data_IF_709416317322
#
_entry.id   IF_709416317322
#
_cell.length_a   1.000
_cell.length_b   1.000
_cell.length_c   1.000
_cell.angle_alpha   90.00
_cell.angle_beta   90.00
_cell.angle_gamma   90.00
#
_symmetry.space_group_name_H-M   'P 1'
#
loop_
_entity.id
_entity.type
_entity.pdbx_description
1 polymer ?
2 non-polymer ?
3 non-polymer ?
4 non-polymer ?
5 non-polymer ?
6 non-polymer ?
7 non-polymer ?
8 water ?
#
# COMPACT_ATOMS: atom_id res chain seq x y z
N UNK A 3 21.46 6.50 22.55
CA UNK A 3 21.47 5.76 21.30
C UNK A 3 22.55 6.28 20.35
N UNK A 4 23.24 5.35 19.69
CA UNK A 4 24.28 5.68 18.72
C UNK A 4 23.79 5.31 17.32
N UNK A 5 23.73 6.28 16.43
CA UNK A 5 23.23 6.02 15.10
C UNK A 5 24.24 5.19 14.31
N UNK A 6 23.77 4.52 13.26
CA UNK A 6 24.66 3.65 12.48
C UNK A 6 25.87 4.37 11.93
N UNK A 7 26.95 3.61 11.81
CA UNK A 7 28.22 4.11 11.30
C UNK A 7 28.48 3.71 9.85
N UNK A 8 27.55 3.01 9.21
CA UNK A 8 27.75 2.51 7.86
C UNK A 8 28.11 3.63 6.90
N UNK A 9 28.95 3.35 5.90
CA UNK A 9 29.51 4.44 5.07
C UNK A 9 28.49 5.23 4.29
N UNK A 10 27.38 4.61 3.87
CA UNK A 10 26.36 5.29 3.10
C UNK A 10 25.15 5.70 3.94
N UNK A 11 25.18 5.49 5.25
CA UNK A 11 24.07 5.94 6.09
C UNK A 11 23.86 7.44 5.95
N UNK A 12 24.88 8.28 5.90
CA UNK A 12 24.63 9.71 5.71
C UNK A 12 23.88 10.03 4.42
N UNK A 13 24.00 9.18 3.39
CA UNK A 13 23.28 9.37 2.15
C UNK A 13 21.84 8.89 2.24
N UNK A 14 21.45 8.24 3.33
CA UNK A 14 20.08 7.72 3.49
C UNK A 14 19.23 8.82 4.10
N UNK A 15 19.04 9.86 3.29
CA UNK A 15 18.44 11.13 3.71
C UNK A 15 17.05 10.96 4.29
N UNK A 16 16.35 9.89 3.90
CA UNK A 16 14.98 9.63 4.33
C UNK A 16 14.93 8.95 5.68
N UNK A 17 16.08 8.47 6.17
CA UNK A 17 16.28 8.04 7.56
C UNK A 17 17.11 9.06 8.35
N UNK A 18 18.33 9.36 7.89
CA UNK A 18 19.28 10.11 8.70
C UNK A 18 19.07 11.61 8.65
N UNK A 19 18.01 12.09 8.01
CA UNK A 19 17.82 13.52 7.85
C UNK A 19 17.64 14.21 9.20
N UNK A 20 18.22 15.40 9.32
CA UNK A 20 18.09 16.26 10.48
C UNK A 20 17.24 17.49 10.18
N UNK A 21 16.52 17.49 9.05
CA UNK A 21 15.79 18.66 8.58
C UNK A 21 14.28 18.43 8.55
N UNK A 22 13.78 17.41 9.25
CA UNK A 22 12.36 17.07 9.36
C UNK A 22 11.74 16.57 8.06
N UNK A 23 12.53 16.35 7.01
CA UNK A 23 12.02 15.72 5.79
C UNK A 23 12.47 14.26 5.72
N UNK A 24 11.97 13.45 6.68
CA UNK A 24 12.37 12.05 6.77
C UNK A 24 11.25 11.24 7.44
N UNK A 25 11.48 9.93 7.56
CA UNK A 25 10.48 8.99 8.06
C UNK A 25 10.53 8.81 9.57
N UNK A 26 11.32 9.63 10.27
CA UNK A 26 11.37 9.63 11.73
C UNK A 26 11.71 8.23 12.26
N UNK A 27 12.70 7.60 11.62
CA UNK A 27 13.08 6.24 11.99
C UNK A 27 14.08 6.25 13.16
N UNK A 28 14.98 7.23 13.24
CA UNK A 28 15.92 7.26 14.36
C UNK A 28 15.20 7.28 15.70
N UNK A 29 14.06 7.99 15.75
CA UNK A 29 13.27 8.06 16.97
C UNK A 29 12.79 6.68 17.40
N UNK A 30 12.44 5.82 16.44
CA UNK A 30 12.06 4.46 16.80
C UNK A 30 13.26 3.65 17.24
N UNK A 31 14.39 3.76 16.53
CA UNK A 31 15.61 3.09 16.94
C UNK A 31 16.00 3.49 18.37
N UNK A 32 15.91 4.78 18.68
CA UNK A 32 16.26 5.24 20.03
C UNK A 32 15.28 4.76 21.10
N UNK A 33 14.02 4.50 20.73
CA UNK A 33 13.07 3.87 21.65
C UNK A 33 13.39 2.39 21.87
N UNK A 34 14.39 1.85 21.16
CA UNK A 34 14.80 0.47 21.29
C UNK A 34 14.28 -0.49 20.22
N UNK A 35 13.65 0.01 19.17
CA UNK A 35 12.99 -0.84 18.18
C UNK A 35 13.80 -0.85 16.90
N UNK A 36 14.34 -2.03 16.55
CA UNK A 36 15.15 -2.19 15.36
C UNK A 36 14.69 -3.36 14.49
N UNK A 37 13.64 -4.06 14.89
CA UNK A 37 13.10 -5.16 14.12
C UNK A 37 13.42 -6.54 14.66
N UNK A 38 14.11 -6.63 15.80
CA UNK A 38 14.41 -7.92 16.41
C UNK A 38 13.16 -8.80 16.46
N UNK A 39 13.29 -10.03 15.97
CA UNK A 39 12.21 -11.01 16.06
C UNK A 39 11.17 -10.94 14.96
N UNK A 40 11.25 -9.97 14.07
CA UNK A 40 10.26 -9.82 13.00
C UNK A 40 10.86 -10.39 11.72
N UNK A 41 9.98 -10.97 10.89
CA UNK A 41 10.36 -11.66 9.66
C UNK A 41 9.61 -11.01 8.51
N UNK A 42 10.35 -10.50 7.53
CA UNK A 42 9.82 -9.86 6.33
C UNK A 42 10.25 -10.65 5.10
N UNK A 43 9.36 -10.80 4.13
CA UNK A 43 9.70 -11.43 2.85
C UNK A 43 9.39 -10.49 1.69
N UNK A 44 10.36 -10.37 0.76
CA UNK A 44 10.24 -9.60 -0.46
C UNK A 44 9.76 -10.51 -1.58
N UNK A 45 8.57 -10.26 -2.13
CA UNK A 45 8.03 -11.07 -3.24
C UNK A 45 8.44 -10.39 -4.53
N UNK A 46 9.47 -10.90 -5.21
CA UNK A 46 10.00 -10.17 -6.36
C UNK A 46 10.78 -11.12 -7.24
N UNK A 47 11.96 -10.70 -7.72
CA UNK A 47 12.73 -11.47 -8.69
C UNK A 47 13.86 -12.27 -8.06
N UNK A 48 13.85 -12.42 -6.74
CA UNK A 48 14.89 -13.14 -6.03
C UNK A 48 15.64 -12.25 -5.05
N UNK A 49 16.49 -12.88 -4.26
CA UNK A 49 17.29 -12.16 -3.28
C UNK A 49 18.70 -12.73 -3.24
N UNK A 50 19.68 -11.85 -3.34
CA UNK A 50 21.09 -12.23 -3.26
C UNK A 50 21.41 -12.49 -1.80
N UNK A 51 21.21 -13.73 -1.37
CA UNK A 51 21.21 -14.06 0.06
C UNK A 51 22.60 -13.98 0.67
N UNK A 52 23.64 -14.04 -0.17
CA UNK A 52 25.02 -13.91 0.24
C UNK A 52 25.53 -12.48 0.15
N UNK A 53 24.65 -11.51 -0.09
CA UNK A 53 25.11 -10.12 -0.16
C UNK A 53 25.74 -9.74 1.18
N UNK A 54 26.90 -9.07 1.17
CA UNK A 54 27.54 -8.76 2.46
C UNK A 54 26.70 -7.91 3.39
N UNK A 55 25.72 -7.17 2.89
CA UNK A 55 24.84 -6.40 3.77
C UNK A 55 23.50 -7.09 4.02
N UNK A 56 23.27 -8.31 3.49
CA UNK A 56 22.05 -9.08 3.77
C UNK A 56 22.29 -10.39 4.50
N UNK A 57 23.46 -11.02 4.32
CA UNK A 57 23.67 -12.36 4.83
C UNK A 57 23.41 -12.46 6.32
N UNK A 58 23.82 -11.44 7.08
CA UNK A 58 23.67 -11.50 8.52
C UNK A 58 22.22 -11.59 8.98
N UNK A 59 21.29 -11.07 8.18
CA UNK A 59 19.87 -11.09 8.51
C UNK A 59 19.06 -12.07 7.67
N UNK A 60 19.70 -12.76 6.72
CA UNK A 60 18.96 -13.60 5.80
C UNK A 60 18.29 -14.78 6.51
N UNK A 61 17.05 -15.04 6.14
CA UNK A 61 16.24 -16.11 6.71
C UNK A 61 15.75 -17.03 5.61
N UNK A 62 16.29 -18.24 5.47
CA UNK A 62 15.74 -19.14 4.45
C UNK A 62 14.29 -19.53 4.68
N UNK A 63 13.82 -19.47 5.92
CA UNK A 63 12.41 -19.74 6.19
C UNK A 63 11.48 -18.66 5.70
N UNK A 64 12.02 -17.52 5.29
CA UNK A 64 11.24 -16.45 4.70
C UNK A 64 11.39 -16.42 3.19
N UNK A 65 11.91 -17.50 2.60
CA UNK A 65 12.34 -17.48 1.22
C UNK A 65 11.89 -18.75 0.50
N UNK A 66 11.73 -18.62 -0.81
CA UNK A 66 11.44 -19.75 -1.69
C UNK A 66 11.64 -19.28 -3.11
N UNK A 67 11.84 -20.24 -4.02
CA UNK A 67 11.93 -19.97 -5.45
C UNK A 67 10.72 -20.63 -6.11
N UNK A 68 9.68 -19.84 -6.34
CA UNK A 68 8.47 -20.35 -6.97
C UNK A 68 8.66 -20.50 -8.47
N UNK A 69 9.52 -19.70 -9.08
CA UNK A 69 9.71 -19.80 -10.54
C UNK A 69 10.33 -21.13 -10.92
N UNK A 70 11.32 -21.61 -10.16
CA UNK A 70 11.99 -22.86 -10.47
C UNK A 70 11.63 -23.99 -9.51
N UNK A 71 10.76 -23.72 -8.54
CA UNK A 71 10.27 -24.70 -7.56
C UNK A 71 11.43 -25.35 -6.78
N UNK A 72 12.12 -24.50 -6.03
CA UNK A 72 13.18 -24.94 -5.13
C UNK A 72 13.28 -23.93 -4.00
N UNK A 73 14.03 -24.25 -2.94
CA UNK A 73 14.01 -23.38 -1.76
C UNK A 73 14.87 -22.15 -1.88
N UNK A 74 15.70 -22.07 -2.94
CA UNK A 74 16.81 -21.12 -3.01
C UNK A 74 16.45 -19.96 -3.93
N UNK A 75 16.23 -18.75 -3.37
CA UNK A 75 15.72 -17.63 -4.19
C UNK A 75 16.81 -16.81 -4.85
N UNK A 76 18.01 -17.37 -4.96
CA UNK A 76 19.11 -16.61 -5.56
C UNK A 76 18.69 -16.08 -6.92
N UNK A 77 19.01 -14.82 -7.25
CA UNK A 77 18.63 -14.29 -8.56
C UNK A 77 19.37 -14.95 -9.71
N UNK A 78 18.72 -14.89 -10.87
CA UNK A 78 19.35 -15.27 -12.13
C UNK A 78 20.21 -14.10 -12.64
N UNK A 79 21.52 -14.35 -12.77
CA UNK A 79 22.45 -13.30 -13.17
C UNK A 79 22.46 -13.17 -14.69
N UNK A 80 22.32 -11.93 -15.16
CA UNK A 80 22.34 -11.63 -16.59
C UNK A 80 23.19 -10.38 -16.82
N UNK A 81 23.60 -10.19 -18.09
CA UNK A 81 24.44 -9.05 -18.44
C UNK A 81 23.78 -7.72 -18.12
N UNK A 82 22.46 -7.66 -18.24
CA UNK A 82 21.72 -6.45 -18.00
C UNK A 82 21.34 -6.27 -16.54
N UNK A 83 21.69 -7.24 -15.68
CA UNK A 83 21.31 -7.23 -14.27
C UNK A 83 19.82 -7.02 -14.07
N UNK A 84 19.02 -7.72 -14.88
CA UNK A 84 17.57 -7.56 -14.85
C UNK A 84 16.98 -7.94 -13.50
N UNK A 85 17.54 -8.93 -12.83
CA UNK A 85 16.94 -9.49 -11.62
C UNK A 85 17.54 -8.92 -10.35
N UNK A 86 17.68 -7.60 -10.32
CA UNK A 86 18.27 -6.87 -9.21
C UNK A 86 17.25 -6.33 -8.22
N UNK A 87 15.97 -6.36 -8.57
CA UNK A 87 15.01 -5.52 -7.85
C UNK A 87 14.71 -6.07 -6.45
N UNK A 88 14.62 -7.38 -6.29
CA UNK A 88 14.36 -7.94 -4.98
C UNK A 88 15.48 -7.71 -3.98
N UNK A 89 16.73 -7.73 -4.46
CA UNK A 89 17.88 -7.45 -3.60
C UNK A 89 17.87 -5.99 -3.14
N UNK A 90 17.56 -5.07 -4.03
CA UNK A 90 17.40 -3.67 -3.65
C UNK A 90 16.30 -3.50 -2.60
N UNK A 91 15.14 -4.13 -2.83
CA UNK A 91 14.05 -4.00 -1.87
C UNK A 91 14.42 -4.62 -0.52
N UNK A 92 15.12 -5.76 -0.52
CA UNK A 92 15.46 -6.42 0.73
C UNK A 92 16.35 -5.53 1.61
N UNK A 93 17.30 -4.84 1.00
CA UNK A 93 18.20 -3.99 1.78
C UNK A 93 17.51 -2.78 2.36
N UNK A 94 16.47 -2.30 1.71
CA UNK A 94 15.69 -1.23 2.29
C UNK A 94 15.08 -1.62 3.62
N UNK A 95 14.58 -2.86 3.71
CA UNK A 95 13.95 -3.34 4.94
C UNK A 95 15.01 -3.63 6.00
N UNK A 96 16.06 -4.37 5.60
CA UNK A 96 16.83 -5.08 6.61
C UNK A 96 18.31 -5.22 6.29
N UNK A 97 18.89 -4.29 5.54
CA UNK A 97 20.35 -4.26 5.46
C UNK A 97 20.98 -4.17 6.84
N UNK A 98 22.06 -4.94 7.03
CA UNK A 98 22.77 -5.01 8.30
C UNK A 98 23.37 -3.66 8.64
N UNK A 99 23.37 -3.33 9.92
CA UNK A 99 23.87 -2.06 10.41
C UNK A 99 25.25 -2.23 11.04
N UNK A 100 26.01 -1.14 11.01
CA UNK A 100 27.28 -1.01 11.75
C UNK A 100 28.32 -2.03 11.31
N UNK A 101 28.35 -2.36 10.01
CA UNK A 101 29.22 -3.39 9.50
C UNK A 101 30.13 -2.87 8.38
N UNK A 102 30.27 -1.55 8.25
CA UNK A 102 31.17 -0.99 7.25
C UNK A 102 30.76 -1.20 5.81
N UNK A 103 29.52 -1.61 5.54
CA UNK A 103 29.05 -1.91 4.19
C UNK A 103 27.78 -1.11 3.90
N UNK A 104 27.78 -0.38 2.78
CA UNK A 104 26.60 0.31 2.23
C UNK A 104 25.90 1.08 3.36
N UNK A 105 24.57 0.98 3.49
CA UNK A 105 23.85 1.71 4.52
C UNK A 105 23.17 0.74 5.47
N UNK A 106 21.94 1.06 5.90
CA UNK A 106 21.21 0.20 6.83
C UNK A 106 19.77 0.05 6.35
N UNK A 107 19.16 -1.05 6.76
CA UNK A 107 17.73 -1.19 6.65
C UNK A 107 17.00 -0.38 7.69
N UNK A 108 15.72 -0.09 7.38
CA UNK A 108 14.85 0.50 8.38
C UNK A 108 14.77 -0.38 9.62
N UNK A 109 14.58 -1.67 9.41
CA UNK A 109 14.53 -2.66 10.49
C UNK A 109 15.78 -3.52 10.40
N UNK A 110 16.92 -2.93 10.77
CA UNK A 110 18.20 -3.53 10.47
C UNK A 110 18.53 -4.72 11.36
N UNK A 111 17.68 -5.07 12.33
CA UNK A 111 17.81 -6.32 13.06
C UNK A 111 16.69 -7.29 12.76
N UNK A 112 15.83 -6.99 11.80
CA UNK A 112 14.83 -7.95 11.38
C UNK A 112 15.47 -9.03 10.51
N UNK A 113 14.75 -10.14 10.36
CA UNK A 113 15.14 -11.19 9.46
C UNK A 113 14.43 -10.99 8.13
N UNK A 114 15.14 -11.29 7.04
CA UNK A 114 14.72 -10.89 5.69
C UNK A 114 14.86 -12.08 4.76
N UNK A 115 13.80 -12.33 3.98
CA UNK A 115 13.85 -13.35 2.94
C UNK A 115 13.31 -12.80 1.63
N UNK A 116 13.36 -13.64 0.62
CA UNK A 116 12.81 -13.28 -0.67
C UNK A 116 12.14 -14.47 -1.33
N UNK A 117 11.06 -14.18 -2.07
CA UNK A 117 10.44 -15.17 -2.93
C UNK A 117 10.79 -14.79 -4.35
N UNK A 118 11.46 -15.71 -5.04
CA UNK A 118 11.76 -15.53 -6.46
C UNK A 118 10.51 -15.98 -7.21
N UNK A 119 9.71 -15.02 -7.66
CA UNK A 119 8.47 -15.36 -8.33
C UNK A 119 8.16 -14.49 -9.55
N UNK A 120 8.91 -13.42 -9.82
CA UNK A 120 8.64 -12.63 -11.01
C UNK A 120 9.45 -13.06 -12.22
N UNK A 121 10.44 -13.93 -12.05
CA UNK A 121 11.37 -14.26 -13.13
C UNK A 121 10.91 -15.54 -13.82
N UNK A 122 9.79 -15.41 -14.52
CA UNK A 122 9.15 -16.50 -15.19
C UNK A 122 7.72 -16.09 -15.50
N UNK A 123 6.92 -17.09 -15.88
CA UNK A 123 5.51 -16.84 -16.15
C UNK A 123 4.77 -16.71 -14.82
N UNK A 124 4.19 -15.53 -14.57
CA UNK A 124 3.59 -15.22 -13.28
C UNK A 124 2.09 -15.51 -13.40
N UNK A 125 1.74 -16.73 -13.05
CA UNK A 125 0.36 -17.18 -13.05
C UNK A 125 -0.31 -16.88 -11.71
N UNK A 126 -1.63 -17.06 -11.70
CA UNK A 126 -2.39 -16.98 -10.47
C UNK A 126 -1.80 -17.93 -9.42
N UNK A 127 -1.47 -19.15 -9.82
CA UNK A 127 -0.90 -20.11 -8.88
C UNK A 127 0.44 -19.63 -8.32
N UNK A 128 1.30 -19.06 -9.18
CA UNK A 128 2.58 -18.51 -8.72
C UNK A 128 2.35 -17.43 -7.68
N UNK A 129 1.40 -16.52 -7.95
CA UNK A 129 1.12 -15.46 -6.98
C UNK A 129 0.62 -16.05 -5.68
N UNK A 130 -0.29 -17.01 -5.77
CA UNK A 130 -0.92 -17.57 -4.57
C UNK A 130 0.11 -18.29 -3.70
N UNK A 131 1.00 -19.07 -4.32
CA UNK A 131 2.00 -19.77 -3.53
C UNK A 131 3.01 -18.83 -2.91
N UNK A 132 3.19 -17.64 -3.49
CA UNK A 132 4.10 -16.64 -2.93
C UNK A 132 3.49 -15.93 -1.73
N UNK A 133 2.25 -15.42 -1.91
CA UNK A 133 1.52 -14.73 -0.87
C UNK A 133 1.28 -15.64 0.32
N UNK A 134 1.15 -16.93 0.08
CA UNK A 134 0.91 -17.90 1.12
C UNK A 134 2.13 -18.62 1.63
N UNK A 135 3.34 -18.15 1.32
CA UNK A 135 4.55 -18.79 1.83
C UNK A 135 4.63 -18.68 3.34
N UNK A 136 4.77 -19.83 3.99
CA UNK A 136 5.15 -19.95 5.40
C UNK A 136 4.46 -18.89 6.27
N UNK A 137 3.12 -18.84 6.27
CA UNK A 137 2.41 -17.70 6.86
C UNK A 137 2.39 -17.67 8.38
N UNK A 138 2.88 -18.70 9.05
CA UNK A 138 3.07 -18.63 10.49
C UNK A 138 4.51 -18.38 10.87
N UNK A 139 5.35 -18.07 9.89
CA UNK A 139 6.72 -17.64 10.14
C UNK A 139 6.97 -16.24 9.64
N UNK A 140 6.57 -15.95 8.40
CA UNK A 140 6.71 -14.62 7.83
C UNK A 140 5.62 -13.74 8.42
N UNK A 141 5.99 -12.56 8.90
CA UNK A 141 5.03 -11.65 9.48
C UNK A 141 4.49 -10.68 8.43
N UNK A 142 5.38 -10.19 7.58
CA UNK A 142 5.13 -9.08 6.68
C UNK A 142 5.65 -9.45 5.30
N UNK A 143 4.83 -9.20 4.29
CA UNK A 143 5.18 -9.42 2.89
C UNK A 143 5.21 -8.08 2.18
N UNK A 144 6.17 -7.89 1.28
CA UNK A 144 6.32 -6.65 0.54
C UNK A 144 6.27 -6.99 -0.94
N UNK A 145 5.41 -6.28 -1.68
CA UNK A 145 5.21 -6.57 -3.10
C UNK A 145 5.13 -5.27 -3.90
N UNK A 146 5.99 -5.19 -4.91
CA UNK A 146 6.17 -4.02 -5.76
C UNK A 146 5.92 -4.49 -7.19
N UNK A 147 4.71 -4.95 -7.48
CA UNK A 147 4.34 -5.53 -8.77
C UNK A 147 2.82 -5.60 -8.86
N UNK A 148 2.33 -5.88 -10.07
CA UNK A 148 0.91 -6.03 -10.32
C UNK A 148 0.56 -5.85 -11.79
N UNK A 149 -0.70 -5.50 -12.07
CA UNK A 149 -1.13 -5.34 -13.47
C UNK A 149 -0.37 -4.23 -14.17
N UNK A 150 -0.24 -4.36 -15.50
CA UNK A 150 0.58 -3.44 -16.28
C UNK A 150 0.12 -2.00 -16.06
N UNK A 151 1.09 -1.13 -15.79
CA UNK A 151 0.83 0.29 -15.58
C UNK A 151 0.72 1.06 -16.89
N UNK A 152 -0.07 0.55 -17.83
CA UNK A 152 -0.23 1.21 -19.12
C UNK A 152 -1.37 2.23 -19.15
N UNK A 153 -2.10 2.39 -18.04
CA UNK A 153 -3.22 3.31 -18.00
C UNK A 153 -4.42 2.85 -18.76
N UNK A 154 -4.47 1.57 -19.14
CA UNK A 154 -5.64 1.03 -19.80
C UNK A 154 -6.09 -0.32 -19.27
N UNK A 155 -5.43 -0.86 -18.26
CA UNK A 155 -5.71 -2.18 -17.72
C UNK A 155 -6.59 -2.05 -16.50
N UNK A 156 -7.56 -2.95 -16.37
CA UNK A 156 -8.30 -3.15 -15.14
C UNK A 156 -8.15 -4.62 -14.80
N UNK A 157 -7.45 -4.93 -13.72
CA UNK A 157 -7.17 -6.33 -13.40
C UNK A 157 -6.75 -6.41 -11.94
N UNK A 158 -6.92 -7.60 -11.39
CA UNK A 158 -6.59 -7.84 -10.01
C UNK A 158 -6.36 -9.31 -9.77
N UNK A 159 -6.21 -9.69 -8.51
CA UNK A 159 -5.96 -11.09 -8.19
C UNK A 159 -7.07 -11.98 -8.71
N UNK A 160 -6.67 -13.08 -9.34
CA UNK A 160 -7.59 -14.15 -9.73
C UNK A 160 -7.85 -15.03 -8.50
N UNK A 161 -8.50 -16.18 -8.71
CA UNK A 161 -9.12 -16.87 -7.58
C UNK A 161 -8.09 -17.34 -6.57
N UNK A 162 -7.00 -17.98 -7.02
CA UNK A 162 -6.06 -18.53 -6.03
C UNK A 162 -5.40 -17.41 -5.22
N UNK A 163 -5.05 -16.30 -5.87
CA UNK A 163 -4.41 -15.20 -5.17
C UNK A 163 -5.37 -14.50 -4.22
N UNK A 164 -6.63 -14.34 -4.61
CA UNK A 164 -7.60 -13.77 -3.68
C UNK A 164 -7.82 -14.70 -2.49
N UNK A 165 -7.88 -16.02 -2.74
CA UNK A 165 -7.97 -16.97 -1.65
C UNK A 165 -6.75 -16.87 -0.74
N UNK A 166 -5.58 -16.64 -1.34
CA UNK A 166 -4.38 -16.48 -0.51
C UNK A 166 -4.48 -15.25 0.38
N UNK A 167 -4.99 -14.13 -0.15
CA UNK A 167 -5.18 -12.96 0.71
C UNK A 167 -6.14 -13.29 1.86
N UNK A 168 -7.25 -13.96 1.57
CA UNK A 168 -8.23 -14.20 2.62
C UNK A 168 -7.67 -15.15 3.67
N UNK A 169 -6.96 -16.21 3.23
CA UNK A 169 -6.34 -17.12 4.18
C UNK A 169 -5.26 -16.43 4.99
N UNK A 170 -4.50 -15.54 4.36
CA UNK A 170 -3.42 -14.85 5.05
C UNK A 170 -3.92 -13.94 6.14
N UNK A 171 -4.93 -13.13 5.86
CA UNK A 171 -5.39 -12.19 6.88
C UNK A 171 -6.24 -12.88 7.94
N UNK A 172 -6.80 -14.05 7.62
CA UNK A 172 -7.68 -14.77 8.53
C UNK A 172 -6.91 -15.72 9.44
N UNK A 173 -6.10 -16.60 8.88
CA UNK A 173 -5.37 -17.57 9.69
C UNK A 173 -3.87 -17.31 9.77
N UNK A 174 -3.30 -16.46 8.91
CA UNK A 174 -1.89 -16.18 8.97
C UNK A 174 -1.48 -15.53 10.28
N UNK A 175 -0.20 -15.72 10.62
CA UNK A 175 0.38 -15.08 11.79
C UNK A 175 -0.42 -15.41 13.07
N UNK A 176 -0.75 -16.69 13.23
CA UNK A 176 -1.42 -17.13 14.43
C UNK A 176 -2.84 -16.61 14.57
N UNK A 177 -3.47 -16.26 13.46
CA UNK A 177 -4.78 -15.68 13.47
C UNK A 177 -4.81 -14.17 13.52
N UNK A 178 -3.67 -13.51 13.68
CA UNK A 178 -3.61 -12.07 13.67
C UNK A 178 -3.65 -11.50 12.27
N UNK A 179 -3.23 -12.27 11.27
CA UNK A 179 -3.27 -11.87 9.88
C UNK A 179 -1.94 -11.40 9.31
N UNK A 180 -1.54 -12.04 8.21
CA UNK A 180 -0.41 -11.58 7.40
C UNK A 180 -0.57 -10.11 7.08
N UNK A 181 0.54 -9.38 7.11
CA UNK A 181 0.54 -7.99 6.71
C UNK A 181 1.12 -7.93 5.30
N UNK A 182 0.27 -7.56 4.34
CA UNK A 182 0.67 -7.42 2.93
C UNK A 182 0.88 -5.95 2.59
N UNK A 183 2.13 -5.56 2.37
CA UNK A 183 2.46 -4.18 2.04
C UNK A 183 2.65 -4.10 0.53
N UNK A 184 2.02 -3.12 -0.11
CA UNK A 184 1.94 -3.05 -1.56
C UNK A 184 2.34 -1.66 -2.05
N UNK A 185 3.10 -1.63 -3.13
CA UNK A 185 3.38 -0.39 -3.85
C UNK A 185 2.18 -0.05 -4.75
N UNK A 186 1.74 1.21 -4.73
CA UNK A 186 0.48 1.55 -5.39
C UNK A 186 0.56 1.62 -6.91
N UNK A 187 1.75 1.76 -7.50
CA UNK A 187 1.90 1.70 -8.93
C UNK A 187 2.89 2.73 -9.46
N UNK A 188 3.37 2.50 -10.69
CA UNK A 188 4.32 3.42 -11.33
C UNK A 188 3.80 3.99 -12.63
N UNK A 189 2.48 4.04 -12.81
CA UNK A 189 1.86 4.43 -14.06
C UNK A 189 1.54 5.90 -14.28
N UNK A 190 2.19 6.78 -13.50
CA UNK A 190 1.88 8.20 -13.58
C UNK A 190 2.02 8.81 -14.97
N UNK A 191 3.04 8.39 -15.72
CA UNK A 191 3.25 8.97 -17.05
C UNK A 191 2.12 8.61 -17.98
N UNK A 192 1.47 7.48 -17.72
CA UNK A 192 0.34 7.02 -18.50
C UNK A 192 -1.00 7.46 -17.92
N UNK A 193 -0.99 8.38 -16.95
CA UNK A 193 -2.21 8.85 -16.29
C UNK A 193 -3.02 7.70 -15.72
N UNK A 194 -2.31 6.69 -15.20
CA UNK A 194 -2.97 5.55 -14.59
C UNK A 194 -3.60 5.96 -13.25
N UNK A 195 -4.63 5.21 -12.87
CA UNK A 195 -5.48 5.47 -11.70
C UNK A 195 -5.48 4.15 -10.92
N UNK A 196 -4.90 4.13 -9.70
CA UNK A 196 -4.52 2.84 -9.11
C UNK A 196 -5.70 2.05 -8.52
N UNK A 197 -6.91 2.59 -8.47
CA UNK A 197 -7.99 1.69 -8.09
C UNK A 197 -8.31 0.67 -9.18
N UNK A 198 -7.75 0.85 -10.39
CA UNK A 198 -7.89 -0.14 -11.45
C UNK A 198 -6.93 -1.32 -11.30
N UNK A 199 -6.16 -1.34 -10.22
CA UNK A 199 -5.23 -2.41 -9.87
C UNK A 199 -5.79 -3.09 -8.63
N UNK A 200 -6.31 -4.30 -8.81
CA UNK A 200 -7.01 -4.99 -7.73
C UNK A 200 -6.12 -5.45 -6.59
N UNK A 201 -4.79 -5.45 -6.78
CA UNK A 201 -3.90 -5.81 -5.69
C UNK A 201 -3.77 -4.64 -4.72
N UNK A 202 -3.49 -3.45 -5.24
CA UNK A 202 -3.40 -2.31 -4.34
C UNK A 202 -4.78 -1.85 -3.86
N UNK A 203 -5.81 -2.01 -4.70
CA UNK A 203 -7.19 -1.64 -4.34
C UNK A 203 -7.81 -2.57 -3.29
N UNK A 204 -7.17 -3.68 -2.97
CA UNK A 204 -7.66 -4.60 -1.95
C UNK A 204 -7.64 -3.99 -0.56
N UNK A 205 -8.63 -4.33 0.26
CA UNK A 205 -8.56 -3.94 1.67
C UNK A 205 -7.47 -4.71 2.41
N UNK A 206 -7.04 -5.87 1.89
CA UNK A 206 -6.09 -6.73 2.59
C UNK A 206 -4.65 -6.30 2.38
N UNK A 207 -4.41 -5.35 1.48
CA UNK A 207 -3.07 -4.83 1.27
C UNK A 207 -2.99 -3.41 1.81
N UNK A 208 -1.85 -3.11 2.40
CA UNK A 208 -1.57 -1.83 3.01
C UNK A 208 -0.79 -1.06 1.95
N UNK A 209 -1.48 -0.20 1.20
CA UNK A 209 -0.94 0.35 -0.03
C UNK A 209 -0.25 1.68 0.19
N UNK A 210 0.91 1.82 -0.46
CA UNK A 210 1.87 2.88 -0.19
C UNK A 210 2.24 3.59 -1.49
N UNK A 211 2.23 4.92 -1.46
CA UNK A 211 2.68 5.77 -2.55
C UNK A 211 3.96 6.49 -2.16
N UNK A 212 4.46 7.32 -3.08
CA UNK A 212 5.75 7.97 -2.95
C UNK A 212 5.65 9.50 -2.89
N UNK A 213 6.67 10.09 -2.29
CA UNK A 213 6.91 11.53 -2.37
C UNK A 213 8.37 11.75 -2.71
N UNK A 214 8.65 12.82 -3.45
CA UNK A 214 10.01 13.16 -3.79
C UNK A 214 10.69 13.84 -2.60
N UNK A 215 12.02 13.99 -2.69
CA UNK A 215 12.76 14.59 -1.57
C UNK A 215 12.25 15.98 -1.23
N UNK A 216 11.88 16.78 -2.23
CA UNK A 216 11.40 18.12 -1.97
C UNK A 216 9.91 18.14 -1.62
N UNK A 217 9.31 16.97 -1.42
CA UNK A 217 7.93 16.88 -1.00
C UNK A 217 6.88 16.96 -2.09
N UNK A 218 7.21 16.55 -3.30
CA UNK A 218 6.27 16.63 -4.42
C UNK A 218 5.81 15.25 -4.88
N UNK A 219 4.75 15.27 -5.69
CA UNK A 219 4.21 14.06 -6.28
C UNK A 219 5.10 13.67 -7.46
N UNK A 220 5.78 12.54 -7.39
CA UNK A 220 6.71 12.17 -8.47
C UNK A 220 5.99 11.92 -9.78
N UNK A 221 6.77 12.00 -10.85
CA UNK A 221 6.22 11.77 -12.18
C UNK A 221 5.51 10.43 -12.31
N UNK A 222 5.97 9.39 -11.60
CA UNK A 222 5.46 8.02 -11.78
C UNK A 222 4.25 7.73 -10.89
N UNK A 223 3.88 8.64 -10.01
CA UNK A 223 2.84 8.38 -9.02
C UNK A 223 1.48 8.19 -9.69
N UNK A 224 0.69 7.28 -9.11
CA UNK A 224 -0.73 7.13 -9.43
C UNK A 224 -1.54 7.60 -8.24
N UNK A 225 -2.54 8.42 -8.51
CA UNK A 225 -3.49 8.81 -7.47
C UNK A 225 -4.63 7.80 -7.42
N UNK A 226 -5.07 7.47 -6.21
CA UNK A 226 -6.33 6.74 -6.07
C UNK A 226 -6.76 6.76 -4.62
N UNK A 227 -8.04 6.45 -4.40
CA UNK A 227 -8.59 6.48 -3.05
C UNK A 227 -8.21 5.27 -2.22
N UNK A 228 -7.69 4.20 -2.82
CA UNK A 228 -7.34 3.02 -2.03
C UNK A 228 -6.00 3.16 -1.31
N UNK A 229 -5.17 4.11 -1.68
CA UNK A 229 -3.86 4.27 -1.03
C UNK A 229 -4.04 4.70 0.43
N UNK A 230 -3.16 4.22 1.29
CA UNK A 230 -3.25 4.49 2.72
C UNK A 230 -2.22 5.49 3.22
N UNK A 231 -0.99 5.44 2.72
CA UNK A 231 0.06 6.32 3.20
C UNK A 231 1.22 6.37 2.20
N UNK A 232 2.28 7.08 2.58
CA UNK A 232 3.37 7.46 1.68
C UNK A 232 4.72 7.25 2.35
N UNK A 233 5.73 6.87 1.57
CA UNK A 233 7.11 7.03 2.00
C UNK A 233 7.90 7.72 0.89
N UNK A 234 9.03 8.28 1.27
CA UNK A 234 9.89 8.92 0.28
C UNK A 234 10.42 7.93 -0.74
N UNK A 235 10.61 8.42 -1.96
CA UNK A 235 11.35 7.72 -3.00
C UNK A 235 11.97 8.77 -3.91
N UNK A 236 12.20 8.41 -5.17
CA UNK A 236 12.93 9.23 -6.14
C UNK A 236 12.03 10.27 -6.79
N UNK A 237 12.67 11.24 -7.43
CA UNK A 237 11.99 12.31 -8.14
C UNK A 237 12.80 12.78 -9.33
N UNK A 238 13.13 14.08 -9.39
CA UNK A 238 13.87 14.63 -10.49
C UNK A 238 15.38 14.45 -10.24
N UNK A 239 16.21 14.94 -11.15
CA UNK A 239 17.64 14.64 -11.06
C UNK A 239 18.38 15.56 -10.11
N UNK A 240 17.70 16.50 -9.50
CA UNK A 240 18.25 17.29 -8.39
C UNK A 240 17.89 16.72 -7.03
N UNK A 241 16.99 15.73 -7.00
CA UNK A 241 16.51 15.11 -5.79
C UNK A 241 17.21 13.76 -5.61
N UNK A 242 17.52 13.45 -4.36
CA UNK A 242 18.20 12.19 -4.09
C UNK A 242 17.24 11.00 -4.23
N UNK A 243 17.82 9.81 -4.20
CA UNK A 243 17.06 8.58 -4.43
C UNK A 243 17.29 7.61 -3.29
N UNK A 244 16.92 6.35 -3.46
CA UNK A 244 16.99 5.39 -2.36
C UNK A 244 18.29 4.61 -2.45
N UNK A 245 18.95 4.44 -1.29
CA UNK A 245 20.30 3.90 -1.18
C UNK A 245 20.17 2.52 -0.55
N UNK A 246 20.68 1.48 -1.22
CA UNK A 246 20.43 0.15 -0.73
C UNK A 246 21.39 -0.85 -1.36
N UNK A 247 21.19 -2.11 -1.00
CA UNK A 247 21.96 -3.22 -1.54
C UNK A 247 21.63 -3.49 -3.00
N UNK A 248 22.63 -3.82 -3.78
CA UNK A 248 22.43 -4.11 -5.19
C UNK A 248 23.03 -5.47 -5.53
N UNK A 249 22.57 -5.98 -6.66
CA UNK A 249 23.06 -7.24 -7.19
C UNK A 249 24.57 -7.18 -7.37
N UNK A 250 25.20 -8.36 -7.27
CA UNK A 250 26.65 -8.55 -7.38
C UNK A 250 27.38 -7.88 -6.21
N UNK A 251 26.75 -7.92 -5.04
CA UNK A 251 27.40 -7.55 -3.78
C UNK A 251 27.81 -6.07 -3.76
N UNK A 252 27.04 -5.26 -4.47
CA UNK A 252 27.28 -3.83 -4.63
C UNK A 252 26.28 -3.02 -3.81
N UNK A 253 26.44 -1.68 -3.91
CA UNK A 253 25.63 -0.69 -3.21
C UNK A 253 25.16 0.37 -4.21
N UNK A 254 23.85 0.60 -4.26
CA UNK A 254 23.30 1.55 -5.20
C UNK A 254 22.77 2.76 -4.45
N UNK A 255 22.87 3.92 -5.09
CA UNK A 255 22.22 5.13 -4.61
C UNK A 255 21.07 5.54 -5.51
N UNK A 256 20.64 4.67 -6.42
CA UNK A 256 19.67 5.07 -7.44
C UNK A 256 18.54 4.07 -7.56
N UNK A 257 18.02 3.61 -6.43
CA UNK A 257 16.77 2.85 -6.45
C UNK A 257 15.61 3.83 -6.46
N UNK A 258 14.57 3.50 -7.23
CA UNK A 258 13.55 4.48 -7.60
C UNK A 258 12.12 3.92 -7.58
N UNK A 259 11.17 4.85 -7.72
CA UNK A 259 9.76 4.51 -7.94
C UNK A 259 9.00 4.13 -6.69
N UNK A 260 7.71 3.87 -6.90
CA UNK A 260 6.90 3.39 -5.80
C UNK A 260 7.37 2.03 -5.31
N UNK A 261 8.07 1.29 -6.16
CA UNK A 261 8.66 0.00 -5.79
C UNK A 261 9.64 0.14 -4.65
N UNK A 262 10.29 1.30 -4.51
CA UNK A 262 11.17 1.52 -3.38
C UNK A 262 10.46 2.00 -2.12
N UNK A 263 9.24 2.54 -2.27
CA UNK A 263 8.48 3.02 -1.12
C UNK A 263 7.90 1.87 -0.29
N UNK A 264 7.39 0.82 -0.95
CA UNK A 264 6.76 -0.26 -0.19
C UNK A 264 7.74 -0.94 0.75
N UNK A 265 8.97 -1.25 0.36
CA UNK A 265 9.89 -1.87 1.33
C UNK A 265 10.19 -1.00 2.53
N UNK A 266 10.30 0.32 2.32
CA UNK A 266 10.52 1.22 3.45
C UNK A 266 9.35 1.16 4.41
N UNK A 267 8.12 1.17 3.87
CA UNK A 267 6.95 0.97 4.71
C UNK A 267 6.99 -0.38 5.42
N UNK A 268 7.37 -1.44 4.71
CA UNK A 268 7.44 -2.75 5.35
C UNK A 268 8.42 -2.72 6.52
N UNK A 269 9.54 -2.01 6.36
CA UNK A 269 10.47 -1.89 7.48
C UNK A 269 9.89 -1.14 8.65
N UNK A 270 9.16 -0.06 8.39
CA UNK A 270 8.54 0.68 9.48
C UNK A 270 7.50 -0.19 10.18
N UNK A 271 6.72 -0.95 9.40
CA UNK A 271 5.74 -1.87 9.97
C UNK A 271 6.42 -2.94 10.79
N UNK A 272 7.61 -3.39 10.38
CA UNK A 272 8.37 -4.34 11.20
C UNK A 272 8.74 -3.74 12.57
N UNK A 273 9.22 -2.48 12.60
CA UNK A 273 9.52 -1.87 13.89
C UNK A 273 8.28 -1.80 14.76
N UNK A 274 7.14 -1.46 14.15
CA UNK A 274 5.87 -1.37 14.86
C UNK A 274 5.44 -2.71 15.44
N UNK A 275 5.57 -3.79 14.66
CA UNK A 275 5.23 -5.11 15.18
C UNK A 275 6.13 -5.50 16.35
N UNK A 276 7.42 -5.14 16.28
CA UNK A 276 8.29 -5.44 17.41
C UNK A 276 7.76 -4.78 18.68
N UNK A 277 7.23 -3.57 18.54
CA UNK A 277 6.69 -2.83 19.66
C UNK A 277 5.39 -3.44 20.18
N UNK A 278 4.68 -4.21 19.35
CA UNK A 278 3.46 -4.86 19.82
C UNK A 278 3.18 -6.04 18.88
N UNK A 279 3.61 -7.22 19.28
CA UNK A 279 3.53 -8.40 18.43
C UNK A 279 2.10 -8.89 18.27
N UNK A 280 1.17 -8.37 19.05
CA UNK A 280 -0.21 -8.81 19.04
C UNK A 280 -1.09 -8.01 18.11
N UNK A 281 -0.53 -7.05 17.38
CA UNK A 281 -1.30 -6.24 16.44
C UNK A 281 -1.84 -7.11 15.32
N UNK A 282 -3.12 -6.91 14.98
CA UNK A 282 -3.73 -7.61 13.86
C UNK A 282 -3.46 -6.85 12.56
N UNK A 283 -3.78 -7.49 11.44
CA UNK A 283 -3.64 -6.82 10.16
C UNK A 283 -4.46 -5.55 10.09
N UNK A 284 -5.65 -5.52 10.74
CA UNK A 284 -6.43 -4.30 10.76
C UNK A 284 -5.87 -3.28 11.74
N UNK A 285 -5.42 -3.72 12.93
CA UNK A 285 -4.77 -2.78 13.85
C UNK A 285 -3.68 -1.99 13.12
N UNK A 286 -2.88 -2.67 12.30
CA UNK A 286 -1.75 -2.02 11.65
C UNK A 286 -2.23 -0.91 10.72
N UNK A 287 -3.34 -1.15 10.03
CA UNK A 287 -3.87 -0.11 9.15
C UNK A 287 -4.40 1.06 9.96
N UNK A 288 -5.07 0.80 11.10
CA UNK A 288 -5.48 1.87 12.00
C UNK A 288 -4.28 2.72 12.46
N UNK A 289 -3.19 2.06 12.84
CA UNK A 289 -2.01 2.80 13.30
C UNK A 289 -1.49 3.72 12.21
N UNK A 290 -1.44 3.22 10.97
CA UNK A 290 -0.99 4.04 9.85
C UNK A 290 -1.91 5.23 9.65
N UNK A 291 -3.23 5.03 9.71
CA UNK A 291 -4.17 6.14 9.53
C UNK A 291 -3.94 7.19 10.61
N UNK A 292 -3.77 6.76 11.86
CA UNK A 292 -3.72 7.72 12.96
C UNK A 292 -2.40 8.49 13.01
N UNK A 293 -1.29 7.91 12.55
CA UNK A 293 0.02 8.50 12.81
C UNK A 293 0.68 9.13 11.60
N UNK A 294 0.17 8.91 10.40
CA UNK A 294 0.83 9.44 9.21
C UNK A 294 0.62 10.95 9.11
N UNK A 295 1.57 11.60 8.46
CA UNK A 295 1.76 13.04 8.55
C UNK A 295 1.67 13.72 7.18
N UNK A 296 0.70 14.60 6.97
CA UNK A 296 0.65 15.35 5.71
C UNK A 296 1.74 16.38 5.58
N UNK A 297 2.30 16.87 6.69
CA UNK A 297 3.05 18.13 6.69
C UNK A 297 4.12 18.15 5.62
N UNK A 298 4.12 19.22 4.83
CA UNK A 298 5.15 19.48 3.83
C UNK A 298 5.08 18.57 2.61
N UNK A 299 4.08 17.71 2.51
CA UNK A 299 3.79 17.06 1.24
C UNK A 299 2.87 17.96 0.43
N UNK A 300 3.28 18.25 -0.81
CA UNK A 300 2.55 19.18 -1.66
C UNK A 300 1.59 18.43 -2.58
N UNK A 301 0.32 18.80 -2.52
CA UNK A 301 -0.67 18.28 -3.45
C UNK A 301 -1.82 19.28 -3.52
N UNK A 302 -2.54 19.27 -4.63
CA UNK A 302 -3.64 20.20 -4.77
C UNK A 302 -4.95 19.64 -4.24
N UNK A 303 -4.95 18.41 -3.73
CA UNK A 303 -6.21 17.76 -3.36
C UNK A 303 -6.30 17.38 -1.90
N UNK A 304 -5.48 17.98 -1.03
CA UNK A 304 -5.62 17.70 0.39
C UNK A 304 -6.99 18.14 0.84
N UNK A 305 -7.70 17.24 1.50
CA UNK A 305 -9.05 17.52 1.97
C UNK A 305 -9.20 16.96 3.37
N UNK A 306 -9.94 17.67 4.22
CA UNK A 306 -10.20 17.19 5.56
C UNK A 306 -11.45 16.33 5.57
N UNK A 307 -11.33 15.11 6.11
CA UNK A 307 -12.45 14.19 6.11
C UNK A 307 -13.35 14.43 7.34
N UNK A 308 -14.27 13.52 7.58
CA UNK A 308 -15.27 13.79 8.59
C UNK A 308 -14.82 13.69 10.02
N UNK A 309 -13.65 13.12 10.25
CA UNK A 309 -13.08 13.05 11.59
C UNK A 309 -11.83 13.92 11.69
N UNK A 310 -11.71 14.91 10.80
CA UNK A 310 -10.68 15.92 10.92
C UNK A 310 -9.32 15.53 10.43
N UNK A 311 -9.17 14.42 9.71
CA UNK A 311 -7.89 14.01 9.18
C UNK A 311 -7.75 14.48 7.73
N UNK A 312 -6.57 14.99 7.40
CA UNK A 312 -6.29 15.39 6.03
C UNK A 312 -5.93 14.16 5.19
N UNK A 313 -6.45 14.10 3.97
CA UNK A 313 -6.22 12.95 3.10
C UNK A 313 -6.13 13.41 1.65
N UNK A 314 -5.20 12.80 0.92
CA UNK A 314 -4.94 13.09 -0.47
C UNK A 314 -4.98 11.78 -1.25
N UNK A 315 -5.38 11.85 -2.52
CA UNK A 315 -5.34 10.66 -3.36
C UNK A 315 -3.92 10.34 -3.81
N UNK A 316 -2.99 11.30 -3.72
CA UNK A 316 -1.58 11.01 -4.02
C UNK A 316 -0.87 10.36 -2.85
N UNK A 317 -1.26 10.69 -1.63
CA UNK A 317 -0.47 10.37 -0.46
C UNK A 317 -1.22 9.60 0.62
N UNK A 318 -2.51 9.35 0.45
CA UNK A 318 -3.30 8.78 1.54
C UNK A 318 -3.29 9.75 2.71
N UNK A 319 -3.00 9.22 3.89
CA UNK A 319 -2.94 10.04 5.09
C UNK A 319 -1.59 10.73 5.29
N UNK A 320 -0.67 10.56 4.35
CA UNK A 320 0.59 11.27 4.40
C UNK A 320 1.78 10.35 4.65
N UNK A 321 2.89 10.98 5.04
CA UNK A 321 4.13 10.25 5.29
C UNK A 321 4.03 9.37 6.52
N UNK A 322 4.57 8.16 6.40
CA UNK A 322 4.72 7.32 7.57
C UNK A 322 5.68 7.98 8.55
N UNK A 323 5.40 7.76 9.83
CA UNK A 323 6.15 8.33 10.95
C UNK A 323 6.49 7.18 11.88
N UNK A 324 7.72 6.65 11.76
CA UNK A 324 8.07 5.44 12.47
C UNK A 324 8.05 5.64 13.98
N UNK A 325 8.59 6.76 14.47
CA UNK A 325 8.57 6.99 15.91
C UNK A 325 7.15 7.06 16.46
N UNK A 326 6.23 7.67 15.71
CA UNK A 326 4.85 7.76 16.17
C UNK A 326 4.15 6.41 16.11
N UNK A 327 4.47 5.61 15.08
CA UNK A 327 3.92 4.27 14.96
C UNK A 327 4.28 3.39 16.13
N UNK A 328 5.58 3.33 16.49
CA UNK A 328 6.00 2.45 17.57
C UNK A 328 5.45 2.95 18.91
N UNK A 329 5.38 4.27 19.09
CA UNK A 329 4.85 4.79 20.34
C UNK A 329 3.38 4.44 20.52
N UNK A 330 2.59 4.58 19.46
CA UNK A 330 1.15 4.30 19.56
C UNK A 330 0.87 2.80 19.65
N UNK A 331 1.71 1.97 19.02
CA UNK A 331 1.53 0.54 19.06
C UNK A 331 1.59 -0.03 20.48
N UNK A 332 2.41 0.56 21.34
CA UNK A 332 2.77 -0.13 22.58
C UNK A 332 1.56 -0.41 23.46
N UNK A 333 0.66 0.57 23.61
CA UNK A 333 -0.52 0.38 24.46
C UNK A 333 -1.79 0.27 23.63
N UNK A 334 -1.67 -0.06 22.35
CA UNK A 334 -2.83 -0.16 21.48
C UNK A 334 -3.78 -1.26 21.93
N UNK A 335 -5.07 -0.91 21.99
CA UNK A 335 -6.13 -1.90 22.23
C UNK A 335 -6.63 -2.48 20.92
N UNK A 336 -6.61 -3.80 20.83
CA UNK A 336 -7.05 -4.51 19.64
C UNK A 336 -8.44 -4.04 19.22
N UNK A 337 -8.59 -3.78 17.92
CA UNK A 337 -9.88 -3.34 17.43
C UNK A 337 -10.88 -4.49 17.51
N UNK A 338 -12.15 -4.13 17.52
CA UNK A 338 -13.20 -5.12 17.61
C UNK A 338 -13.26 -5.92 16.31
N UNK A 339 -13.97 -7.06 16.31
CA UNK A 339 -14.03 -7.87 15.09
C UNK A 339 -14.63 -7.08 13.93
N UNK A 340 -14.17 -7.39 12.74
CA UNK A 340 -14.59 -6.68 11.55
C UNK A 340 -16.03 -7.01 11.19
N UNK A 341 -16.85 -5.98 11.02
CA UNK A 341 -18.20 -6.10 10.51
C UNK A 341 -18.23 -5.72 9.03
N UNK A 342 -19.22 -6.26 8.32
CA UNK A 342 -19.40 -6.02 6.89
C UNK A 342 -20.87 -5.77 6.63
N UNK A 343 -21.21 -4.59 6.15
CA UNK A 343 -22.61 -4.21 5.88
C UNK A 343 -22.77 -4.06 4.38
N UNK A 344 -23.62 -4.89 3.78
CA UNK A 344 -23.85 -4.96 2.33
C UNK A 344 -25.13 -4.21 2.00
N UNK A 345 -25.06 -3.21 1.15
CA UNK A 345 -26.21 -2.41 0.79
C UNK A 345 -26.34 -2.40 -0.74
N UNK A 346 -27.33 -3.11 -1.25
CA UNK A 346 -27.58 -3.10 -2.67
C UNK A 346 -28.44 -1.88 -2.99
N UNK A 347 -27.93 -1.00 -3.86
CA UNK A 347 -28.43 0.38 -3.95
C UNK A 347 -29.54 0.52 -5.00
N UNK A 348 -29.37 -0.05 -6.20
CA UNK A 348 -30.28 0.26 -7.31
C UNK A 348 -31.54 -0.57 -7.27
N UNK A 349 -32.67 0.04 -7.66
CA UNK A 349 -33.88 -0.72 -7.92
C UNK A 349 -34.16 -0.92 -9.40
N UNK A 350 -33.33 -0.32 -10.27
CA UNK A 350 -33.49 -0.40 -11.72
C UNK A 350 -32.16 0.03 -12.32
N UNK A 351 -31.82 -0.44 -13.52
CA UNK A 351 -30.64 0.08 -14.22
C UNK A 351 -30.79 1.57 -14.52
N UNK A 352 -29.65 2.27 -14.58
CA UNK A 352 -29.62 3.71 -14.76
C UNK A 352 -28.76 4.05 -15.98
N UNK A 353 -29.32 4.80 -16.91
CA UNK A 353 -28.53 5.28 -18.04
C UNK A 353 -27.47 6.27 -17.57
N UNK A 354 -26.25 6.12 -18.07
CA UNK A 354 -25.17 7.03 -17.65
C UNK A 354 -25.17 8.29 -18.49
N UNK A 355 -25.15 8.14 -19.81
CA UNK A 355 -25.14 9.32 -20.65
C UNK A 355 -23.93 10.19 -20.33
N UNK A 356 -24.18 11.51 -20.28
CA UNK A 356 -23.15 12.49 -19.97
C UNK A 356 -22.79 12.52 -18.49
N UNK A 357 -23.75 12.20 -17.62
CA UNK A 357 -23.57 12.33 -16.19
C UNK A 357 -24.70 11.63 -15.48
N UNK A 358 -24.36 10.90 -14.42
CA UNK A 358 -25.34 10.20 -13.59
C UNK A 358 -24.98 10.43 -12.14
N UNK A 359 -25.98 10.75 -11.34
CA UNK A 359 -25.84 10.86 -9.90
C UNK A 359 -26.82 9.89 -9.26
N UNK A 360 -26.33 9.07 -8.34
CA UNK A 360 -27.17 8.14 -7.56
C UNK A 360 -27.01 8.52 -6.11
N UNK A 361 -28.12 8.91 -5.46
CA UNK A 361 -28.12 9.23 -4.04
C UNK A 361 -28.91 8.17 -3.29
N UNK A 362 -28.38 7.74 -2.15
CA UNK A 362 -29.10 6.79 -1.31
C UNK A 362 -28.80 7.06 0.15
N UNK A 363 -29.83 7.09 0.98
CA UNK A 363 -29.66 7.25 2.42
C UNK A 363 -29.69 5.87 3.05
N UNK A 364 -28.66 5.54 3.82
CA UNK A 364 -28.50 4.19 4.36
C UNK A 364 -28.49 4.24 5.89
N UNK A 365 -28.85 3.12 6.50
CA UNK A 365 -28.76 2.99 7.95
C UNK A 365 -27.56 2.18 8.40
N UNK A 366 -26.76 1.66 7.48
CA UNK A 366 -25.53 0.93 7.80
C UNK A 366 -25.81 -0.24 8.74
N UNK A 367 -26.84 -1.02 8.38
CA UNK A 367 -27.19 -2.27 9.05
C UNK A 367 -27.60 -2.02 10.51
N UNK A 368 -28.31 -0.91 10.73
CA UNK A 368 -28.90 -0.61 12.03
C UNK A 368 -29.72 -1.78 12.56
N UNK A 369 -29.50 -2.10 13.84
CA UNK A 369 -30.23 -3.16 14.49
C UNK A 369 -29.74 -4.56 14.21
N UNK A 370 -28.65 -4.71 13.46
CA UNK A 370 -28.08 -6.00 13.06
C UNK A 370 -26.69 -6.17 13.63
N UNK A 371 -26.18 -7.41 13.68
CA UNK A 371 -24.81 -7.64 14.15
C UNK A 371 -23.75 -6.96 13.32
N UNK A 372 -24.05 -6.60 12.07
CA UNK A 372 -23.09 -5.91 11.23
C UNK A 372 -23.30 -4.41 11.19
N UNK A 373 -24.07 -3.86 12.14
CA UNK A 373 -24.18 -2.41 12.26
C UNK A 373 -22.80 -1.77 12.38
N UNK A 374 -22.53 -0.76 11.55
CA UNK A 374 -21.25 -0.06 11.54
C UNK A 374 -21.48 1.41 11.88
N UNK A 375 -20.86 1.88 12.97
CA UNK A 375 -20.80 3.29 13.27
C UNK A 375 -19.41 3.86 13.07
N UNK A 376 -18.40 3.03 12.82
CA UNK A 376 -17.01 3.45 12.68
C UNK A 376 -16.46 2.75 11.45
N UNK A 377 -16.44 3.46 10.32
CA UNK A 377 -15.98 2.88 9.07
C UNK A 377 -14.48 2.59 9.06
N UNK A 378 -14.10 1.52 8.36
CA UNK A 378 -12.70 1.32 7.95
C UNK A 378 -12.69 1.56 6.45
N UNK A 379 -12.61 0.52 5.62
CA UNK A 379 -12.71 0.60 4.17
C UNK A 379 -14.16 0.68 3.73
N UNK A 380 -14.41 1.40 2.65
CA UNK A 380 -15.69 1.34 1.95
C UNK A 380 -15.44 1.00 0.49
N UNK A 381 -16.35 0.23 -0.10
CA UNK A 381 -16.29 -0.10 -1.52
C UNK A 381 -17.59 0.30 -2.18
N UNK A 382 -17.47 0.78 -3.41
CA UNK A 382 -18.60 0.87 -4.33
C UNK A 382 -18.33 -0.18 -5.38
N UNK A 383 -19.06 -1.29 -5.32
CA UNK A 383 -18.89 -2.37 -6.27
C UNK A 383 -19.83 -2.10 -7.44
N UNK A 384 -19.26 -1.74 -8.58
CA UNK A 384 -20.03 -1.26 -9.71
C UNK A 384 -19.98 -2.21 -10.89
N UNK A 385 -21.14 -2.40 -11.50
CA UNK A 385 -21.26 -3.11 -12.77
C UNK A 385 -21.89 -2.14 -13.77
N UNK A 386 -21.18 -1.87 -14.86
CA UNK A 386 -21.64 -0.90 -15.84
C UNK A 386 -21.03 -1.23 -17.20
N UNK A 387 -21.76 -0.86 -18.24
CA UNK A 387 -21.28 -0.81 -19.61
C UNK A 387 -21.00 0.62 -19.99
N UNK A 388 -20.00 0.80 -20.85
CA UNK A 388 -19.71 2.13 -21.39
C UNK A 388 -18.92 1.91 -22.67
N UNK A 389 -19.06 2.83 -23.62
CA UNK A 389 -18.39 2.63 -24.91
C UNK A 389 -16.89 2.96 -24.87
N UNK A 390 -16.44 3.88 -24.00
CA UNK A 390 -15.01 4.20 -23.88
C UNK A 390 -14.70 4.42 -22.40
N UNK A 391 -14.11 3.40 -21.77
CA UNK A 391 -14.07 3.36 -20.31
C UNK A 391 -13.30 4.54 -19.74
N UNK A 392 -12.18 4.92 -20.36
CA UNK A 392 -11.30 5.94 -19.80
C UNK A 392 -11.85 7.35 -19.84
N UNK A 393 -12.98 7.57 -20.49
CA UNK A 393 -13.61 8.86 -20.41
C UNK A 393 -14.41 9.02 -19.12
N UNK A 394 -14.61 7.94 -18.37
CA UNK A 394 -15.38 8.02 -17.14
C UNK A 394 -14.54 8.55 -15.98
N UNK A 395 -15.14 9.43 -15.19
CA UNK A 395 -14.65 9.72 -13.85
C UNK A 395 -15.77 9.42 -12.85
N UNK A 396 -15.39 8.80 -11.74
CA UNK A 396 -16.35 8.35 -10.75
C UNK A 396 -15.94 8.87 -9.37
N UNK A 397 -16.91 9.43 -8.65
CA UNK A 397 -16.71 9.92 -7.29
C UNK A 397 -17.76 9.34 -6.37
N UNK A 398 -17.39 9.16 -5.11
CA UNK A 398 -18.29 8.72 -4.04
C UNK A 398 -18.16 9.69 -2.88
N UNK A 399 -19.29 10.22 -2.43
CA UNK A 399 -19.32 11.17 -1.31
C UNK A 399 -19.99 10.50 -0.12
N UNK A 400 -19.32 10.51 1.03
CA UNK A 400 -19.84 9.95 2.26
C UNK A 400 -20.84 10.90 2.91
N UNK A 401 -21.61 10.40 3.87
CA UNK A 401 -22.56 11.28 4.58
C UNK A 401 -21.88 12.44 5.27
N UNK A 402 -20.60 12.28 5.64
CA UNK A 402 -19.85 13.36 6.27
C UNK A 402 -19.26 14.33 5.26
N UNK A 403 -19.54 14.16 3.98
CA UNK A 403 -19.09 15.08 2.96
C UNK A 403 -17.75 14.79 2.32
N UNK A 404 -17.17 13.62 2.58
CA UNK A 404 -15.83 13.29 2.09
C UNK A 404 -15.95 12.76 0.66
N UNK A 405 -15.39 13.50 -0.29
CA UNK A 405 -15.41 13.14 -1.70
C UNK A 405 -14.21 12.24 -2.00
N UNK A 406 -14.49 10.98 -2.30
CA UNK A 406 -13.48 10.05 -2.76
C UNK A 406 -13.56 9.93 -4.26
N UNK A 407 -12.45 10.16 -4.94
CA UNK A 407 -12.35 9.80 -6.35
C UNK A 407 -12.17 8.29 -6.44
N UNK A 408 -13.16 7.61 -6.99
CA UNK A 408 -13.02 6.18 -7.22
C UNK A 408 -12.30 5.90 -8.53
N UNK A 409 -12.45 6.75 -9.54
CA UNK A 409 -11.82 6.57 -10.84
C UNK A 409 -11.61 7.94 -11.46
N UNK A 410 -10.37 8.22 -11.88
CA UNK A 410 -10.12 9.41 -12.67
C UNK A 410 -10.09 9.05 -14.15
N UNK A 411 -10.31 10.05 -15.01
CA UNK A 411 -10.22 9.83 -16.44
C UNK A 411 -8.87 9.21 -16.78
N UNK A 412 -8.88 8.21 -17.65
CA UNK A 412 -7.67 7.54 -18.11
C UNK A 412 -7.62 7.66 -19.62
N UNK A 413 -6.82 8.58 -20.16
CA UNK A 413 -6.91 8.88 -21.59
C UNK A 413 -6.58 7.71 -22.50
N UNK A 414 -5.74 6.78 -22.06
CA UNK A 414 -5.37 5.63 -22.88
C UNK A 414 -6.33 4.46 -22.79
N UNK A 415 -7.32 4.51 -21.90
CA UNK A 415 -8.23 3.37 -21.71
C UNK A 415 -9.38 3.48 -22.71
N UNK A 416 -9.23 2.81 -23.86
CA UNK A 416 -10.24 2.78 -24.90
C UNK A 416 -11.22 1.61 -24.75
N UNK A 417 -11.13 0.84 -23.68
CA UNK A 417 -11.90 -0.39 -23.57
C UNK A 417 -13.39 -0.12 -23.65
N UNK A 418 -14.08 -1.04 -24.33
CA UNK A 418 -15.54 -1.06 -24.37
C UNK A 418 -16.12 -2.08 -23.40
N UNK A 419 -15.31 -2.64 -22.51
CA UNK A 419 -15.71 -3.74 -21.64
C UNK A 419 -16.26 -3.28 -20.28
N UNK A 420 -16.19 -2.00 -19.96
CA UNK A 420 -16.84 -1.52 -18.75
C UNK A 420 -16.23 -2.09 -17.49
N UNK A 421 -17.04 -2.16 -16.44
CA UNK A 421 -16.63 -2.71 -15.15
C UNK A 421 -17.60 -3.81 -14.75
N UNK A 422 -17.05 -4.96 -14.37
CA UNK A 422 -17.85 -6.11 -13.98
C UNK A 422 -17.71 -6.34 -12.47
N UNK A 423 -18.63 -5.75 -11.70
CA UNK A 423 -18.64 -5.83 -10.24
C UNK A 423 -17.26 -5.45 -9.69
N UNK A 424 -16.71 -4.35 -10.19
CA UNK A 424 -15.40 -3.91 -9.73
C UNK A 424 -15.53 -3.17 -8.41
N UNK A 425 -14.78 -3.61 -7.40
CA UNK A 425 -14.92 -3.10 -6.04
C UNK A 425 -13.99 -1.91 -5.76
N UNK A 426 -14.34 -0.75 -6.33
CA UNK A 426 -13.58 0.47 -6.10
C UNK A 426 -13.54 0.75 -4.60
N UNK A 427 -12.34 0.96 -4.04
CA UNK A 427 -12.19 1.09 -2.60
C UNK A 427 -11.65 2.46 -2.19
N UNK A 428 -12.19 2.99 -1.08
CA UNK A 428 -11.65 4.20 -0.49
C UNK A 428 -11.31 4.01 0.99
N UNK A 429 -10.15 4.56 1.37
CA UNK A 429 -9.71 4.68 2.75
C UNK A 429 -10.03 6.04 3.35
N UNK A 430 -10.54 6.98 2.55
CA UNK A 430 -10.63 8.38 2.96
C UNK A 430 -11.72 8.65 4.00
N UNK A 431 -12.64 7.71 4.23
CA UNK A 431 -13.72 7.89 5.20
C UNK A 431 -13.50 7.07 6.45
N UNK A 432 -12.27 6.54 6.64
CA UNK A 432 -11.89 5.80 7.82
C UNK A 432 -12.30 6.56 9.09
N UNK A 433 -12.97 5.85 9.99
CA UNK A 433 -13.46 6.28 11.30
C UNK A 433 -14.71 7.17 11.21
N UNK A 434 -15.20 7.48 10.01
CA UNK A 434 -16.48 8.17 9.91
C UNK A 434 -17.65 7.24 10.25
N UNK A 435 -18.75 7.86 10.66
CA UNK A 435 -20.02 7.17 10.77
C UNK A 435 -20.65 7.12 9.37
N UNK A 436 -20.89 5.93 8.81
CA UNK A 436 -21.41 5.83 7.44
C UNK A 436 -22.92 5.92 7.31
N UNK A 437 -23.65 6.17 8.39
CA UNK A 437 -25.08 6.37 8.30
C UNK A 437 -25.37 7.67 7.60
N UNK A 438 -26.42 7.68 6.77
CA UNK A 438 -26.83 8.90 6.10
C UNK A 438 -26.74 8.79 4.59
N UNK A 439 -26.67 9.93 3.91
CA UNK A 439 -26.74 9.94 2.45
C UNK A 439 -25.36 9.75 1.83
N UNK A 440 -25.25 8.74 0.97
CA UNK A 440 -24.11 8.54 0.11
C UNK A 440 -24.49 8.98 -1.31
N UNK A 441 -23.51 9.54 -2.04
CA UNK A 441 -23.73 10.00 -3.41
C UNK A 441 -22.67 9.40 -4.32
N UNK A 442 -23.11 8.74 -5.38
CA UNK A 442 -22.23 8.25 -6.44
C UNK A 442 -22.39 9.13 -7.66
N UNK A 443 -21.28 9.63 -8.19
CA UNK A 443 -21.25 10.45 -9.38
C UNK A 443 -20.46 9.73 -10.46
N UNK A 444 -21.06 9.58 -11.64
CA UNK A 444 -20.39 9.05 -12.82
C UNK A 444 -20.49 10.11 -13.90
N UNK A 445 -19.34 10.53 -14.44
CA UNK A 445 -19.32 11.64 -15.40
C UNK A 445 -18.54 11.24 -16.64
N UNK A 446 -19.05 11.63 -17.81
CA UNK A 446 -18.28 11.60 -19.04
C UNK A 446 -17.41 12.85 -19.12
N UNK A 447 -16.09 12.68 -19.03
CA UNK A 447 -15.18 13.83 -19.01
C UNK A 447 -14.82 14.31 -20.40
N UNK A 448 -15.28 13.62 -21.45
CA UNK A 448 -14.99 14.01 -22.82
C UNK A 448 -16.21 14.70 -23.43
N UNK A 449 -15.97 15.39 -24.54
CA UNK A 449 -17.05 16.00 -25.30
C UNK A 449 -17.72 15.02 -26.26
N UNK A 450 -17.26 13.78 -26.31
CA UNK A 450 -17.88 12.77 -27.17
C UNK A 450 -19.24 12.35 -26.63
N UNK A 451 -20.08 11.87 -27.54
CA UNK A 451 -21.41 11.39 -27.17
C UNK A 451 -21.30 9.91 -26.78
N UNK A 452 -20.74 9.70 -25.59
CA UNK A 452 -20.57 8.37 -25.03
C UNK A 452 -21.86 7.91 -24.36
N UNK A 453 -21.93 6.60 -24.12
CA UNK A 453 -23.19 5.98 -23.70
C UNK A 453 -22.93 4.69 -22.93
N UNK A 454 -23.85 4.39 -22.03
CA UNK A 454 -23.78 3.16 -21.27
C UNK A 454 -24.78 3.18 -20.14
N UNK A 455 -24.70 2.11 -19.34
CA UNK A 455 -25.71 1.81 -18.33
C UNK A 455 -25.05 1.28 -17.07
N UNK A 456 -25.44 1.82 -15.92
CA UNK A 456 -25.06 1.27 -14.62
C UNK A 456 -26.11 0.26 -14.20
N UNK A 457 -25.71 -1.00 -14.02
CA UNK A 457 -26.69 -2.04 -13.70
C UNK A 457 -26.63 -2.55 -12.27
N UNK A 458 -25.54 -2.29 -11.54
CA UNK A 458 -25.44 -2.71 -10.14
C UNK A 458 -24.51 -1.75 -9.43
N UNK A 459 -24.93 -1.34 -8.22
CA UNK A 459 -24.14 -0.52 -7.31
C UNK A 459 -24.36 -1.12 -5.93
N UNK A 460 -23.37 -1.85 -5.43
CA UNK A 460 -23.38 -2.36 -4.06
C UNK A 460 -22.43 -1.52 -3.23
N UNK A 461 -22.94 -0.88 -2.20
CA UNK A 461 -22.11 -0.20 -1.23
C UNK A 461 -21.75 -1.21 -0.15
N UNK A 462 -20.45 -1.46 0.03
CA UNK A 462 -20.00 -2.43 1.01
C UNK A 462 -19.18 -1.66 2.04
N UNK A 463 -19.66 -1.69 3.28
CA UNK A 463 -19.03 -0.99 4.38
C UNK A 463 -18.35 -2.02 5.27
N UNK A 464 -17.12 -1.75 5.65
CA UNK A 464 -16.43 -2.52 6.67
C UNK A 464 -16.16 -1.63 7.88
N UNK A 465 -16.13 -2.23 9.07
CA UNK A 465 -15.80 -1.44 10.25
C UNK A 465 -16.36 -2.04 11.52
N UNK A 466 -16.52 -1.18 12.53
CA UNK A 466 -16.95 -1.62 13.85
C UNK A 466 -18.03 -0.69 14.38
N UNK A 467 -18.41 -0.89 15.63
CA UNK A 467 -19.40 -0.05 16.27
C UNK A 467 -18.93 0.41 17.66
N UNK A 468 -17.64 0.55 17.86
CA UNK A 468 -17.16 0.97 19.16
C UNK A 468 -15.75 1.54 19.05
N UNK A 469 -15.43 2.44 19.97
CA UNK A 469 -14.05 2.79 20.24
C UNK A 469 -13.52 4.03 19.54
N UNK A 470 -14.38 4.99 19.21
CA UNK A 470 -13.93 6.15 18.46
C UNK A 470 -13.16 7.14 19.34
N UNK A 471 -12.19 7.80 18.72
CA UNK A 471 -11.50 8.95 19.29
C UNK A 471 -12.31 10.21 19.00
N UNK A 472 -12.06 11.24 19.80
CA UNK A 472 -12.56 12.57 19.43
C UNK A 472 -11.94 12.98 18.10
N UNK A 473 -12.69 13.58 17.17
CA UNK A 473 -12.09 13.98 15.88
C UNK A 473 -10.88 14.88 16.07
N UNK A 474 -9.90 14.70 15.18
CA UNK A 474 -8.63 15.44 15.21
C UNK A 474 -8.83 16.95 15.28
#
# INVERSE_FOLDING_TARGET
>A
DVYQEPTDPKFPQQWYLSGVTQRDLNVKAAWAQGYTGHGIVVSILDDGIEKNHPDLAGNYDPGASFDVNDQDPDPQPRYTQMNDNRHGTRCAGEVAAVANNGVCGVGVAYNARIGGVRMLDGEVTDAVEARSLGLNPNHIHIYSASWGPEDDGKTVDGPARLAEEAFFRGVSQGRGGLGSIFVWASGNGGREHDSCNCDGYTNSIYTLSISSATQFGNVPWYSEACSSTLATTYSSGNQNEKQIVTTDLRQKCTESHTGTSASAPLAAGIIALTLEANKNLTWRDMQHLVVQTSKPAHLNANDWATNGVGRKVSHSYGYGLLDAGAMVALAQNWTTVAPQRKCIIDILTEPKDIGKRLEVRKTVTACLGEPNHITRLEHAQARLTLSYNRRGDLAIHLVSPMGTRSTLLAARPHDYSADGFNDWAFMTTHSWDEDPSGEWVLEIENTSEANNYGTLTKFTLVLYGTASGSLVPRGSHHHH
#
